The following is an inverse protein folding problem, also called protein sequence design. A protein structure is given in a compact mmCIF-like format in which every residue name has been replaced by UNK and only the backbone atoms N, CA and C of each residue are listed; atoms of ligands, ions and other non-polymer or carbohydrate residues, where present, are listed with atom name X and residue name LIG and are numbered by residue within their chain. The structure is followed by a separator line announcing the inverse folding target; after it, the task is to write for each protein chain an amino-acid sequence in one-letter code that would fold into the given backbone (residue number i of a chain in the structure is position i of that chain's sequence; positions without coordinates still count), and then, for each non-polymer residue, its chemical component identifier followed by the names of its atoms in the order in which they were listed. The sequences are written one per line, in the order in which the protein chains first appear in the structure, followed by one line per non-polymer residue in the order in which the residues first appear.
data_IF_679073580953
#
_entry.id   IF_679073580953
#
_cell.length_a   1.000
_cell.length_b   1.000
_cell.length_c   1.000
_cell.angle_alpha   90.00
_cell.angle_beta   90.00
_cell.angle_gamma   90.00
#
_symmetry.space_group_name_H-M   'P 1'
#
loop_
_entity.id
_entity.type
_entity.pdbx_description
1 polymer ?
#
# COMPACT_ATOMS: atom_id res chain seq x y z
N UNK A 1 -5.25 -18.17 -13.01
CA UNK A 1 -4.66 -17.67 -11.20
C UNK A 1 -3.31 -18.59 -11.19
N UNK A 2 -2.30 -17.00 -11.12
CA UNK A 2 -0.85 -17.36 -11.06
C UNK A 2 -0.13 -18.43 -9.87
N UNK A 3 0.63 -19.47 -9.93
CA UNK A 3 0.43 -20.04 -8.59
C UNK A 3 1.47 -19.32 -7.85
N UNK A 4 1.07 -19.33 -6.68
CA UNK A 4 1.87 -18.80 -5.45
C UNK A 4 2.68 -19.38 -4.70
N UNK A 5 2.30 -21.16 -4.74
CA UNK A 5 3.28 -22.26 -4.24
C UNK A 5 4.71 -21.75 -4.86
N UNK A 6 5.87 -21.54 -3.31
CA UNK A 6 7.14 -21.50 -3.41
C UNK A 6 7.63 -19.68 -3.09
N UNK A 7 6.17 -18.99 -3.39
CA UNK A 7 6.18 -17.13 -2.85
C UNK A 7 6.58 -17.20 -1.55
N UNK A 8 7.32 -16.07 -1.66
CA UNK A 8 7.42 -15.43 -0.58
C UNK A 8 7.55 -13.72 -0.29
N UNK A 9 6.68 -13.25 0.48
CA UNK A 9 7.05 -11.50 0.61
C UNK A 9 8.34 -10.60 0.38
N UNK A 10 8.29 -9.90 -0.93
CA UNK A 10 9.86 -9.20 -0.55
C UNK A 10 10.47 -9.29 0.50
N UNK A 11 11.53 -9.49 0.55
CA UNK A 11 12.29 -8.86 1.54
C UNK A 11 13.06 -7.68 1.34
N UNK A 12 13.28 -6.92 2.31
CA UNK A 12 14.99 -6.10 2.61
C UNK A 12 16.29 -5.73 2.09
N UNK A 13 16.94 -7.00 1.87
CA UNK A 13 17.89 -7.60 1.14
C UNK A 13 17.79 -8.08 -0.37
N UNK A 14 16.11 -8.28 -0.60
CA UNK A 14 16.15 -8.58 -2.12
C UNK A 14 16.04 -7.21 -2.71
N UNK A 15 15.36 -5.68 -1.74
CA UNK A 15 15.14 -4.64 -2.26
C UNK A 15 16.36 -3.91 -2.54
N UNK A 16 17.67 -4.00 -1.87
CA UNK A 16 19.12 -3.45 -1.89
C UNK A 16 19.42 -3.85 -2.87
N UNK A 17 19.93 -4.85 -3.04
CA UNK A 17 20.22 -5.68 -4.15
C UNK A 17 19.95 -5.56 -5.31
N UNK A 18 18.14 -4.98 -5.58
CA UNK A 18 17.31 -4.97 -6.75
C UNK A 18 17.75 -3.48 -6.79
N UNK A 19 17.99 -2.76 -6.23
CA UNK A 19 17.81 -1.14 -5.91
C UNK A 19 19.16 -0.24 -6.46
N UNK A 20 20.38 -1.54 -5.59
CA UNK A 20 21.65 -1.49 -6.05
C UNK A 20 21.46 -1.25 -7.76
N UNK A 21 21.21 -2.02 -8.69
CA UNK A 21 20.45 -1.47 -10.62
C UNK A 21 19.86 -0.52 -10.90
N UNK A 22 19.19 0.06 -9.91
CA UNK A 22 18.03 0.91 -10.45
C UNK A 22 18.71 2.41 -9.16
N UNK A 23 19.97 3.18 -10.07
CA UNK A 23 20.40 4.22 -8.98
C UNK A 23 19.59 5.55 -9.31
N UNK A 24 18.75 6.46 -8.85
CA UNK A 24 18.68 7.63 -9.34
C UNK A 24 19.69 8.50 -9.27
N UNK A 25 20.09 9.43 -10.25
CA UNK A 25 20.69 10.56 -10.84
C UNK A 25 20.22 11.60 -9.73
N UNK A 26 21.57 12.33 -9.04
CA UNK A 26 21.31 13.13 -7.93
C UNK A 26 20.60 14.18 -8.46
N UNK A 27 19.79 14.76 -7.42
CA UNK A 27 19.02 16.01 -7.88
C UNK A 27 20.04 17.38 -8.24
N UNK A 28 19.89 18.18 -9.11
CA UNK A 28 20.34 19.41 -9.62
C UNK A 28 20.85 20.04 -8.28
N UNK A 29 22.28 20.44 -8.28
CA UNK A 29 22.55 21.82 -7.14
C UNK A 29 21.50 22.48 -6.92
N UNK A 30 21.07 23.05 -8.10
CA UNK A 30 19.85 24.34 -7.82
C UNK A 30 18.77 24.12 -6.82
N UNK A 31 18.31 22.78 -6.66
CA UNK A 31 17.48 22.64 -6.04
C UNK A 31 18.05 23.19 -4.43
N UNK A 32 18.79 22.71 -4.19
CA UNK A 32 19.46 23.26 -2.63
C UNK A 32 19.93 24.69 -2.91
N UNK A 33 20.72 25.14 -3.48
CA UNK A 33 20.45 26.23 -3.79
C UNK A 33 19.61 27.64 -4.02
N UNK A 34 18.87 27.12 -4.56
CA UNK A 34 17.19 28.03 -4.95
C UNK A 34 16.25 28.24 -3.45
N UNK A 35 16.43 26.39 -3.06
CA UNK A 35 15.87 26.42 -1.94
C UNK A 35 16.12 27.27 -0.95
N UNK A 36 17.60 27.36 -0.84
CA UNK A 36 18.43 28.25 0.61
C UNK A 36 18.37 30.13 0.31
N UNK A 37 18.66 30.77 -1.01
CA UNK A 37 18.22 31.34 -1.41
C UNK A 37 16.65 32.36 -1.27
N UNK A 38 15.88 31.11 -1.77
CA UNK A 38 14.38 31.48 -1.61
C UNK A 38 14.04 31.23 0.59
N UNK A 39 14.77 30.98 1.21
CA UNK A 39 14.78 30.64 2.42
C UNK A 39 15.31 32.28 3.19
N UNK A 40 16.38 32.61 2.39
CA UNK A 40 17.20 33.61 3.00
C UNK A 40 15.97 35.06 2.30
N UNK A 41 15.41 34.88 1.38
CA UNK A 41 14.57 36.20 1.05
C UNK A 41 13.66 36.33 1.90
N UNK A 42 13.12 35.21 2.38
CA UNK A 42 11.71 35.37 3.57
C UNK A 42 12.17 35.80 4.85
N UNK A 43 13.50 35.28 5.03
CA UNK A 43 14.24 35.63 6.30
C UNK A 43 14.14 36.88 6.13
N UNK A 44 14.82 37.81 5.98
CA UNK A 44 15.12 39.30 5.36
C UNK A 44 13.13 40.01 4.79
N UNK A 45 12.33 39.52 4.53
CA UNK A 45 11.14 40.02 4.46
C UNK A 45 10.48 39.72 6.19
N UNK A 46 10.73 38.96 6.95
CA UNK A 46 9.84 38.49 8.43
C UNK A 46 11.04 39.36 9.45
N UNK A 47 12.26 39.52 9.38
CA UNK A 47 13.16 40.12 10.11
C UNK A 47 12.55 41.81 9.77
N UNK A 48 11.98 42.43 8.60
CA UNK A 48 11.56 43.63 8.80
C UNK A 48 10.27 43.68 8.91
N UNK A 49 9.20 42.89 9.08
CA UNK A 49 8.23 42.76 9.48
C UNK A 49 7.37 41.18 10.03
N UNK A 50 7.87 41.45 11.26
CA UNK A 50 7.64 40.60 12.17
C UNK A 50 5.99 39.30 11.95
N UNK A 51 6.32 37.96 11.97
CA UNK A 51 4.91 36.82 11.12
C UNK A 51 3.75 37.24 12.01
N UNK A 52 2.68 37.18 11.05
CA UNK A 52 1.68 37.01 11.62
C UNK A 52 0.63 35.63 11.93
N UNK A 53 -0.29 35.78 13.09
CA UNK A 53 -0.37 33.94 13.91
C UNK A 53 -1.11 33.55 12.62
N UNK A 54 -1.38 33.51 11.20
CA UNK A 54 -1.62 32.73 10.27
C UNK A 54 -0.23 32.37 9.32
N UNK A 55 0.73 33.37 9.72
CA UNK A 55 2.08 32.39 9.12
C UNK A 55 3.12 31.81 9.96
N UNK A 56 2.63 31.89 11.02
CA UNK A 56 3.70 31.15 12.30
C UNK A 56 3.53 29.33 12.29
N UNK A 57 1.81 29.20 11.60
CA UNK A 57 2.14 27.87 11.05
C UNK A 57 2.88 27.39 9.95
N UNK A 58 2.73 28.06 8.67
CA UNK A 58 3.76 27.73 7.53
C UNK A 58 5.08 27.90 7.79
N UNK A 59 5.79 28.67 8.62
CA UNK A 59 6.73 28.81 9.21
C UNK A 59 7.54 27.72 9.67
N UNK A 60 6.44 27.25 10.75
CA UNK A 60 6.88 26.29 11.16
C UNK A 60 7.19 24.60 10.46
N UNK A 61 5.77 24.57 9.69
CA UNK A 61 5.84 23.58 8.74
C UNK A 61 7.20 23.67 7.67
N UNK A 62 7.82 24.87 7.36
CA UNK A 62 8.83 24.86 6.53
C UNK A 62 9.94 24.58 7.14
N UNK A 63 10.25 24.53 8.74
CA UNK A 63 10.96 24.37 9.53
C UNK A 63 11.51 22.56 10.02
N UNK A 64 9.97 21.93 9.86
CA UNK A 64 10.00 20.51 10.04
C UNK A 64 10.73 19.96 8.79
N UNK A 65 10.88 18.52 9.35
CA UNK A 65 11.29 17.66 8.47
C UNK A 65 10.13 17.02 7.47
N UNK A 66 10.29 16.92 6.27
CA UNK A 66 9.35 16.46 5.23
C UNK A 66 8.74 14.99 6.18
N UNK A 67 7.57 14.27 5.78
CA UNK A 67 7.10 13.29 6.04
C UNK A 67 8.29 11.90 5.50
N UNK A 68 8.64 11.42 6.28
CA UNK A 68 9.49 9.90 5.75
C UNK A 68 8.34 8.97 4.78
N UNK A 69 7.42 8.24 5.00
CA UNK A 69 6.68 7.88 4.02
C UNK A 69 6.41 8.36 2.72
N UNK A 70 7.18 7.82 1.65
CA UNK A 70 6.87 7.87 0.00
C UNK A 70 5.65 8.46 -0.22
N UNK A 71 4.88 7.78 0.13
CA UNK A 71 3.49 8.20 -0.35
C UNK A 71 2.68 9.29 0.56
N UNK A 72 2.84 9.51 1.96
CA UNK A 72 2.62 10.86 2.49
C UNK A 72 2.96 11.85 2.04
N UNK A 73 4.71 11.44 1.40
CA UNK A 73 4.84 12.89 1.02
C UNK A 73 4.62 13.59 -0.60
N UNK A 74 4.48 12.71 -0.94
CA UNK A 74 3.69 12.43 -2.14
C UNK A 74 2.52 13.28 -2.52
N UNK A 75 1.26 12.64 -1.21
CA UNK A 75 0.30 14.02 -1.19
C UNK A 75 1.03 15.36 -0.50
N UNK A 76 1.73 15.22 0.35
CA UNK A 76 2.16 16.59 0.77
C UNK A 76 2.63 17.38 -0.31
N UNK A 77 3.52 16.92 -1.26
CA UNK A 77 3.63 17.71 -2.90
C UNK A 77 2.41 18.15 -3.48
N UNK A 78 1.35 17.60 -3.54
CA UNK A 78 0.48 17.68 -4.08
C UNK A 78 -0.68 19.09 -3.18
N UNK A 79 -0.65 18.78 -2.32
CA UNK A 79 -0.98 19.74 -1.46
C UNK A 79 -0.34 21.00 -1.82
N UNK A 80 1.30 21.01 -1.42
CA UNK A 80 1.62 22.23 -1.49
C UNK A 80 1.79 23.22 -2.43
N UNK A 81 1.64 22.01 -3.97
CA UNK A 81 1.71 22.20 -5.29
C UNK A 81 0.62 23.15 -5.93
N UNK A 82 -0.64 23.08 -4.98
CA UNK A 82 -1.89 23.30 -5.46
C UNK A 82 -2.24 24.50 -3.96
N UNK A 83 -1.96 24.73 -3.11
CA UNK A 83 -1.83 25.79 -2.48
C UNK A 83 -0.72 27.12 -2.91
N UNK A 84 0.34 26.62 -3.48
CA UNK A 84 1.33 27.57 -4.62
C UNK A 84 0.25 27.88 -5.97
N UNK A 85 -0.31 27.18 -6.42
CA UNK A 85 -1.59 27.51 -7.41
C UNK A 85 -3.05 28.24 -6.90
N UNK A 86 -3.01 28.25 -5.96
CA UNK A 86 -4.03 28.93 -5.21
C UNK A 86 -3.51 30.42 -5.27
N UNK A 87 -2.44 30.76 -4.33
CA UNK A 87 -1.40 31.92 -4.38
C UNK A 87 -0.88 32.08 -5.66
N UNK A 88 -0.96 31.87 -6.68
CA UNK A 88 -0.23 32.01 -8.17
C UNK A 88 -1.64 32.29 -8.86
N UNK A 89 -3.44 32.07 -8.32
CA UNK A 89 -4.34 32.92 -8.81
C UNK A 89 -4.43 34.01 -9.14
N UNK A 90 -4.27 34.49 -10.02
CA UNK A 90 -4.81 35.99 -10.17
C UNK A 90 -6.06 36.83 -9.48
N UNK A 91 -7.11 36.11 -9.17
CA UNK A 91 -8.57 36.81 -7.59
C UNK A 91 -7.57 36.87 -6.54
N UNK A 92 -6.52 35.81 -6.42
CA UNK A 92 -5.63 36.10 -4.74
C UNK A 92 -4.44 36.58 -5.05
N UNK A 93 -4.15 37.68 -6.15
CA UNK A 93 -2.66 38.69 -5.70
C UNK A 93 -3.25 39.56 -4.80
N UNK A 94 -2.36 40.60 -4.43
CA UNK A 94 -2.49 41.82 -4.04
C UNK A 94 -3.31 42.47 -4.97
N UNK A 95 -4.18 43.41 -4.36
CA UNK A 95 -4.58 44.51 -5.01
C UNK A 95 -3.64 45.19 -6.42
N UNK A 96 -2.50 45.86 -6.05
CA UNK A 96 -1.71 46.63 -6.76
C UNK A 96 -1.42 45.76 -7.78
N UNK A 97 -1.27 44.48 -7.32
CA UNK A 97 -0.79 43.73 -8.54
C UNK A 97 -1.76 43.35 -9.46
N UNK A 98 -3.20 43.30 -9.37
CA UNK A 98 -4.37 42.91 -10.30
C UNK A 98 -4.98 44.27 -11.00
N UNK A 99 -4.06 45.34 -10.43
CA UNK A 99 -4.52 46.37 -11.00
C UNK A 99 -3.73 46.79 -12.71
N UNK A 100 -2.57 46.27 -12.74
CA UNK A 100 -1.35 46.41 -13.91
C UNK A 100 -1.24 47.60 -14.44
N UNK A 101 -1.05 48.47 -13.46
CA UNK A 101 -0.74 50.02 -13.64
C UNK A 101 0.37 49.92 -14.26
N UNK A 102 1.24 49.76 -13.91
CA UNK A 102 2.73 49.87 -14.81
C UNK A 102 3.47 48.64 -15.53
N UNK A 103 4.16 49.24 -16.51
CA UNK A 103 4.47 48.12 -17.92
C UNK A 103 5.51 46.66 -16.62
N UNK A 104 5.88 47.25 -15.51
CA UNK A 104 6.96 46.03 -14.80
C UNK A 104 5.63 44.94 -13.98
N UNK A 105 4.67 45.68 -13.28
CA UNK A 105 3.46 44.42 -12.88
C UNK A 105 2.57 43.71 -14.09
N UNK A 106 2.89 44.08 -15.27
CA UNK A 106 2.19 43.40 -16.30
C UNK A 106 3.25 42.24 -16.93
N UNK A 107 4.56 42.27 -16.80
CA UNK A 107 5.71 41.50 -17.12
C UNK A 107 5.63 40.38 -15.92
N UNK A 108 5.21 40.69 -14.65
CA UNK A 108 5.37 39.82 -13.30
C UNK A 108 3.78 39.25 -13.61
N UNK A 109 3.18 39.86 -13.92
CA UNK A 109 1.44 39.07 -14.29
C UNK A 109 2.03 37.94 -14.99
N UNK A 110 2.41 38.23 -16.11
CA UNK A 110 2.88 37.20 -17.39
C UNK A 110 3.57 35.93 -16.89
N UNK A 111 4.58 36.54 -16.17
CA UNK A 111 5.51 35.32 -15.26
C UNK A 111 4.55 34.46 -14.83
N UNK A 112 3.84 35.41 -13.55
CA UNK A 112 3.27 34.54 -12.47
C UNK A 112 2.24 33.39 -13.31
N UNK A 113 1.54 33.71 -14.49
CA UNK A 113 0.60 33.22 -15.23
C UNK A 113 1.41 31.56 -15.55
N UNK A 114 2.55 32.14 -15.96
CA UNK A 114 3.16 30.97 -16.78
C UNK A 114 3.50 30.05 -15.16
N UNK A 115 3.53 30.42 -14.38
CA UNK A 115 4.39 29.71 -13.24
C UNK A 115 3.43 28.81 -12.76
N UNK A 116 2.01 29.43 -12.59
CA UNK A 116 0.83 28.37 -12.10
C UNK A 116 0.17 27.51 -13.30
N UNK A 117 0.49 27.70 -14.70
CA UNK A 117 0.43 26.93 -15.68
C UNK A 117 1.16 25.44 -15.59
N UNK A 118 2.73 25.87 -15.46
CA UNK A 118 3.68 24.45 -15.05
C UNK A 118 3.68 23.80 -13.78
N UNK A 119 3.16 24.51 -12.93
CA UNK A 119 2.53 23.96 -11.89
C UNK A 119 1.38 22.96 -11.09
N UNK A 120 0.25 23.42 -12.33
CA UNK A 120 -0.70 23.00 -12.66
C UNK A 120 -0.34 21.43 -13.51
N UNK A 121 0.40 21.48 -14.12
CA UNK A 121 0.64 20.14 -15.18
C UNK A 121 1.90 19.33 -14.52
N UNK A 122 2.42 19.78 -13.58
CA UNK A 122 3.36 18.98 -12.37
C UNK A 122 2.41 18.34 -11.74
N UNK A 123 1.59 19.19 -11.07
CA UNK A 123 0.74 18.33 -10.00
C UNK A 123 -0.26 17.49 -10.75
N UNK A 124 -1.00 17.50 -12.49
CA UNK A 124 -1.47 16.40 -12.79
C UNK A 124 -0.43 15.31 -13.69
N UNK A 125 0.46 15.49 -13.41
CA UNK A 125 1.44 14.63 -13.68
C UNK A 125 1.86 13.54 -12.70
N UNK A 126 1.94 14.47 -10.93
CA UNK A 126 1.40 13.71 -9.70
C UNK A 126 0.28 12.96 -9.52
N UNK A 127 -0.45 13.08 -10.16
CA UNK A 127 -2.00 12.56 -9.78
C UNK A 127 -2.19 11.66 -10.68
N UNK A 128 -1.90 11.58 -11.91
CA UNK A 128 -1.55 10.61 -12.81
C UNK A 128 -0.61 9.37 -12.43
N UNK A 129 0.68 9.80 -11.90
CA UNK A 129 1.44 8.49 -11.21
C UNK A 129 1.06 8.05 -10.68
N UNK A 130 0.62 8.68 -9.25
CA UNK A 130 -0.74 8.24 -7.71
C UNK A 130 -1.43 7.60 -8.53
N UNK A 131 -2.51 7.29 -9.22
CA UNK A 131 -3.64 6.77 -9.97
C UNK A 131 -2.85 5.44 -10.71
N UNK A 132 -2.52 5.46 -11.59
CA UNK A 132 -1.97 4.57 -12.27
C UNK A 132 -0.88 3.73 -11.65
N UNK A 133 -0.39 3.81 -10.47
CA UNK A 133 0.54 3.25 -9.43
C UNK A 133 -0.22 2.31 -8.76
N UNK A 134 -1.80 3.14 -8.15
CA UNK A 134 -2.79 2.29 -7.55
C UNK A 134 -3.29 1.39 -8.01
N UNK A 135 -4.09 1.75 -9.54
CA UNK A 135 -3.81 0.71 -10.47
C UNK A 135 -3.14 -0.09 -11.23
N UNK A 136 -2.08 -0.03 -10.65
CA UNK A 136 -1.25 -1.07 -10.98
C UNK A 136 -1.10 -2.22 -9.76
N UNK A 137 -0.74 -1.95 -8.46
CA UNK A 137 -0.51 -2.38 -7.45
C UNK A 137 -2.10 -3.06 -7.34
N UNK A 138 -3.53 -3.04 -7.99
CA UNK A 138 -4.83 -3.31 -7.48
C UNK A 138 -4.83 -4.45 -8.91
N UNK A 139 -4.24 -4.04 -9.78
CA UNK A 139 -4.00 -5.49 -10.92
C UNK A 139 -3.25 -6.49 -10.97
N UNK A 140 -2.18 -6.33 -10.54
CA UNK A 140 -0.85 -7.38 -9.63
C UNK A 140 -1.93 -7.92 -8.59
N UNK A 141 -2.37 -7.72 -7.77
CA UNK A 141 -3.26 -8.20 -6.71
C UNK A 141 -4.35 -9.11 -7.16
N UNK A 142 -4.86 -8.42 -8.42
CA UNK A 142 -5.84 -9.28 -9.13
C UNK A 142 -5.58 -10.68 -9.48
N UNK A 143 -4.36 -10.47 -9.76
CA UNK A 143 -3.78 -11.28 -10.70
C UNK A 143 -3.65 -12.93 -9.72
N UNK A 144 -3.60 -12.73 -8.61
CA UNK A 144 -3.25 -14.15 -7.66
C UNK A 144 -5.08 -14.25 -7.21
N UNK A 145 -6.10 -13.37 -7.44
CA UNK A 145 -7.25 -13.73 -6.29
C UNK A 145 -8.12 -14.43 -7.07
N UNK A 146 -9.25 -15.36 -7.37
CA UNK A 146 -10.32 -16.19 -8.07
C UNK A 146 -10.55 -15.11 -9.02
N UNK A 147 -10.38 -15.89 -10.54
CA UNK A 147 -11.10 -14.98 -11.61
C UNK A 147 -12.85 -15.15 -11.70
N UNK A 148 -13.22 -15.68 -10.63
CA UNK A 148 -14.75 -15.81 -10.45
C UNK A 148 -15.78 -14.65 -9.96
N UNK A 149 -17.30 -14.63 -10.00
CA UNK A 149 -17.71 -14.08 -8.77
C UNK A 149 -17.13 -13.01 -8.00
N UNK A 150 -16.69 -13.63 -7.37
CA UNK A 150 -15.51 -13.22 -6.24
C UNK A 150 -14.83 -12.23 -6.51
N UNK A 151 -14.04 -12.22 -7.59
CA UNK A 151 -13.21 -11.27 -8.25
C UNK A 151 -14.19 -9.86 -9.03
N UNK A 152 -15.25 -10.29 -9.60
CA UNK A 152 -16.18 -9.26 -9.64
C UNK A 152 -16.51 -8.32 -8.42
N UNK A 153 -17.29 -9.27 -7.59
CA UNK A 153 -17.44 -8.49 -6.47
C UNK A 153 -16.89 -7.42 -5.31
N UNK A 154 -15.36 -7.84 -5.63
CA UNK A 154 -14.40 -7.15 -5.29
C UNK A 154 -14.09 -5.98 -6.01
N UNK A 155 -14.00 -5.98 -6.97
CA UNK A 155 -14.01 -5.04 -7.98
C UNK A 155 -15.62 -3.51 -7.90
N UNK A 156 -16.55 -4.44 -7.89
CA UNK A 156 -17.84 -3.38 -7.16
C UNK A 156 -17.32 -2.77 -6.26
N UNK A 157 -16.97 -3.68 -4.93
CA UNK A 157 -16.55 -2.82 -3.94
C UNK A 157 -15.38 -2.17 -3.90
N UNK A 158 -14.49 -2.03 -4.67
CA UNK A 158 -13.88 -1.06 -4.57
C UNK A 158 -14.09 -0.05 -5.63
N UNK A 159 -14.96 0.26 -6.16
CA UNK A 159 -15.47 1.41 -7.29
C UNK A 159 -16.85 2.00 -6.65
N UNK A 160 -17.84 1.08 -5.68
CA UNK A 160 -18.33 1.57 -4.29
C UNK A 160 -18.19 3.00 -3.35
N UNK A 161 -16.35 1.80 -2.63
CA UNK A 161 -16.01 2.29 -1.67
C UNK A 161 -15.05 3.86 -2.47
N UNK A 162 -14.34 3.98 -3.25
CA UNK A 162 -14.38 4.82 -4.11
C UNK A 162 -15.28 5.83 -4.50
N UNK A 163 -16.27 5.81 -4.95
CA UNK A 163 -17.24 6.53 -5.23
C UNK A 163 -17.75 6.95 -3.72
N UNK A 164 -18.24 6.55 -2.72
CA UNK A 164 -18.40 7.23 -1.62
C UNK A 164 -17.51 7.98 -1.13
N UNK A 165 -16.46 7.87 -0.73
CA UNK A 165 -14.77 8.69 -0.67
C UNK A 165 -14.72 10.07 -1.50
N UNK A 166 -15.25 10.05 -2.92
CA UNK A 166 -15.47 10.64 -3.45
C UNK A 166 -16.43 11.92 -3.25
N UNK A 167 -17.20 11.43 -2.60
CA UNK A 167 -18.58 12.15 -2.25
C UNK A 167 -17.91 12.80 -0.81
N UNK A 168 -17.45 11.90 -0.08
CA UNK A 168 -17.30 13.02 1.16
C UNK A 168 -15.99 14.33 0.68
N UNK A 169 -14.60 13.92 -0.07
CA UNK A 169 -13.88 15.13 -0.49
C UNK A 169 -15.79 15.75 -1.17
N UNK A 170 -15.97 15.80 -2.14
CA UNK A 170 -16.85 17.15 -2.80
C UNK A 170 -17.47 17.63 -1.82
N UNK A 171 -18.29 16.94 -0.82
CA UNK A 171 -18.78 17.78 0.05
C UNK A 171 -18.13 18.28 1.40
N UNK A 172 -17.12 17.84 1.47
CA UNK A 172 -15.96 18.76 2.49
C UNK A 172 -15.92 20.02 1.04
N UNK A 173 -15.31 20.27 -0.14
CA UNK A 173 -15.41 21.08 -0.68
C UNK A 173 -16.31 21.85 -0.83
N UNK A 174 -17.18 21.68 -1.22
CA UNK A 174 -18.55 22.31 -1.59
C UNK A 174 -19.20 22.75 -0.01
N UNK A 175 -18.85 22.37 0.83
CA UNK A 175 -18.91 22.96 2.24
C UNK A 175 -18.06 24.19 2.73
N UNK A 176 -16.81 24.85 2.04
CA UNK A 176 -16.31 25.55 1.85
C UNK A 176 -14.46 25.33 2.65
N UNK A 177 -14.66 23.37 2.60
CA UNK A 177 -13.03 22.94 2.83
C UNK A 177 -12.14 23.47 2.39
N UNK A 178 -10.80 23.89 3.29
CA UNK A 178 -9.54 24.47 2.81
C UNK A 178 -9.16 23.05 1.83
N UNK A 179 -7.65 23.79 1.01
CA UNK A 179 -7.06 22.79 0.55
C UNK A 179 -6.69 21.64 1.75
N UNK A 180 -6.12 22.08 2.43
CA UNK A 180 -5.47 21.70 3.75
C UNK A 180 -6.29 20.22 3.76
N UNK A 181 -7.58 20.81 4.54
CA UNK A 181 -8.86 19.97 4.89
C UNK A 181 -9.20 18.61 4.07
N UNK A 182 -8.72 19.10 2.55
CA UNK A 182 -9.20 18.12 1.50
C UNK A 182 -8.24 16.96 1.67
N UNK A 183 -6.52 17.52 1.79
CA UNK A 183 -5.42 16.68 1.55
C UNK A 183 -5.28 15.93 3.04
N UNK A 184 -5.42 16.38 4.17
CA UNK A 184 -5.97 16.11 5.27
C UNK A 184 -6.94 14.74 5.20
N UNK A 185 -8.09 15.13 4.56
CA UNK A 185 -8.94 13.76 4.44
C UNK A 185 -8.85 12.93 3.50
N UNK A 186 -8.05 13.24 2.11
CA UNK A 186 -7.36 12.05 1.75
C UNK A 186 -6.41 11.28 2.00
N UNK A 187 -5.72 11.77 2.86
CA UNK A 187 -4.53 10.85 3.60
C UNK A 187 -5.39 10.14 4.82
N UNK A 188 -6.56 10.76 5.48
CA UNK A 188 -7.11 9.32 6.56
C UNK A 188 -7.99 8.50 5.73
N UNK A 189 -8.53 8.80 5.17
CA UNK A 189 -9.01 7.77 4.13
C UNK A 189 -7.72 6.92 3.56
N UNK A 190 -6.96 7.01 3.18
CA UNK A 190 -5.46 5.93 2.70
C UNK A 190 -4.88 5.60 4.01
N UNK A 191 -5.11 5.99 5.17
CA UNK A 191 -4.34 5.37 6.60
C UNK A 191 -5.77 4.36 7.15
N UNK A 192 -6.96 4.89 6.84
CA UNK A 192 -8.23 3.88 7.33
C UNK A 192 -8.13 2.85 6.17
N UNK A 193 -8.11 2.74 4.74
CA UNK A 193 -7.69 1.87 3.79
C UNK A 193 -6.36 0.47 4.66
N UNK A 194 -5.47 1.19 4.91
CA UNK A 194 -4.22 0.80 5.33
C UNK A 194 -4.18 -0.46 6.79
N UNK A 195 -5.46 0.35 7.33
CA UNK A 195 -5.98 0.10 8.67
C UNK A 195 -6.37 -1.14 8.87
N UNK A 196 -7.79 -1.26 7.84
CA UNK A 196 -8.59 -2.23 7.21
C UNK A 196 -7.85 -3.74 6.82
N UNK A 197 -6.95 -3.48 5.84
CA UNK A 197 -5.83 -4.06 5.63
C UNK A 197 -5.23 -4.73 6.32
N UNK A 198 -4.21 -4.19 7.13
CA UNK A 198 -3.62 -4.32 8.40
C UNK A 198 -4.49 -5.54 9.51
N UNK A 199 -5.63 -5.21 9.77
CA UNK A 199 -6.73 -5.50 10.70
C UNK A 199 -6.75 -7.17 10.10
N UNK A 200 -6.77 -7.38 8.37
CA UNK A 200 -7.33 -8.44 7.71
C UNK A 200 -5.67 -9.51 7.81
N UNK A 201 -4.87 -8.66 7.48
CA UNK A 201 -3.63 -9.64 7.31
C UNK A 201 -3.10 -9.66 9.50
N UNK A 202 -3.86 -9.44 10.15
CA UNK A 202 -3.41 -9.49 11.65
C UNK A 202 -4.60 -10.59 12.42
N UNK A 203 -6.20 -10.76 11.43
CA UNK A 203 -6.93 -11.24 12.23
C UNK A 203 -6.69 -12.84 12.34
N UNK A 204 -6.73 -13.09 13.21
CA UNK A 204 -6.26 -14.75 13.78
C UNK A 204 -7.59 -15.71 14.28
N UNK A 205 -7.75 -17.16 13.66
CA UNK A 205 -8.78 -17.74 13.57
C UNK A 205 -10.09 -18.02 12.37
N UNK A 206 -11.18 -18.14 12.74
CA UNK A 206 -12.43 -17.96 12.08
C UNK A 206 -12.58 -16.70 11.43
N UNK A 207 -12.33 -15.96 11.30
CA UNK A 207 -12.25 -14.93 10.10
C UNK A 207 -11.30 -14.69 9.19
N UNK A 208 -9.84 -14.71 9.30
CA UNK A 208 -8.87 -15.46 8.41
C UNK A 208 -9.23 -16.54 7.91
N UNK A 209 -9.32 -17.50 8.60
CA UNK A 209 -9.97 -18.77 7.27
C UNK A 209 -11.46 -18.24 6.65
N UNK A 210 -12.69 -17.16 7.00
CA UNK A 210 -13.54 -17.13 6.07
C UNK A 210 -12.76 -15.76 4.96
N UNK A 211 -11.98 -15.16 5.39
CA UNK A 211 -10.91 -14.38 4.14
C UNK A 211 -10.77 -15.23 3.28
N UNK A 212 -9.77 -16.52 3.67
CA UNK A 212 -9.02 -17.33 3.05
C UNK A 212 -9.65 -17.83 1.88
N UNK A 213 -10.99 -18.75 2.25
CA UNK A 213 -11.98 -19.63 1.98
C UNK A 213 -12.75 -18.73 0.82
N UNK A 214 -13.51 -17.38 1.68
CA UNK A 214 -14.76 -16.92 0.70
C UNK A 214 -13.98 -16.37 -0.28
N UNK A 215 -12.54 -15.56 -0.05
CA UNK A 215 -12.51 -14.26 -1.15
C UNK A 215 -11.23 -15.61 -2.06
N UNK A 216 -10.96 -16.89 -1.55
CA UNK A 216 -9.35 -17.24 -2.40
C UNK A 216 -7.82 -16.31 -2.31
N UNK A 217 -7.93 -15.95 -1.67
CA UNK A 217 -6.65 -14.53 -0.97
C UNK A 217 -5.49 -15.83 -0.40
N UNK A 218 -4.65 -15.88 -1.43
CA UNK A 218 -3.31 -17.05 -1.21
C UNK A 218 -2.80 -16.06 0.66
N UNK A 219 -1.75 -16.57 1.21
CA UNK A 219 -1.53 -16.59 2.27
C UNK A 219 -0.41 -15.47 1.97
N UNK A 220 0.76 -15.63 0.87
CA UNK A 220 2.01 -14.91 0.89
C UNK A 220 1.44 -13.69 0.58
N UNK A 221 -0.01 -13.18 0.19
CA UNK A 221 -0.23 -11.92 -0.16
C UNK A 221 -1.00 -10.89 1.59
N UNK A 222 -1.37 -11.76 1.99
CA UNK A 222 -1.83 -11.87 3.61
C UNK A 222 -0.44 -11.27 4.47
N UNK A 223 0.63 -12.24 4.17
CA UNK A 223 1.98 -12.03 5.05
C UNK A 223 2.62 -10.67 4.66
N UNK A 224 2.67 -10.01 3.19
CA UNK A 224 3.14 -8.54 2.45
C UNK A 224 2.40 -7.66 3.36
N UNK A 225 1.11 -7.45 3.27
CA UNK A 225 -0.15 -6.91 3.79
C UNK A 225 0.19 -6.30 5.00
N UNK A 226 0.87 -7.36 5.98
CA UNK A 226 1.65 -7.53 7.62
C UNK A 226 2.42 -7.16 7.57
N UNK A 227 3.81 -7.09 7.22
CA UNK A 227 4.84 -6.56 6.91
C UNK A 227 5.01 -5.15 6.22
N UNK A 228 3.78 -4.69 4.80
CA UNK A 228 4.61 -3.26 4.23
C UNK A 228 4.36 -2.22 5.12
N UNK A 229 3.39 -2.01 6.45
CA UNK A 229 3.56 -0.98 7.05
C UNK A 229 4.51 -1.35 8.10
N UNK A 230 5.20 -2.35 8.09
CA UNK A 230 6.40 -2.21 9.19
C UNK A 230 7.32 -0.79 9.47
N UNK A 231 7.89 -0.55 10.32
CA UNK A 231 8.62 0.80 10.58
C UNK A 231 9.92 -0.04 9.87
N UNK A 232 10.23 -0.85 9.81
CA UNK A 232 11.65 -1.78 9.57
C UNK A 232 11.54 -2.92 8.07
N UNK A 233 10.36 -2.59 7.34
CA UNK A 233 9.53 -3.44 6.48
C UNK A 233 10.53 -3.31 5.65
N UNK A 234 9.93 -4.27 4.70
CA UNK A 234 10.79 -4.04 3.25
C UNK A 234 10.83 -2.61 2.18
N UNK A 235 9.73 -1.92 2.55
CA UNK A 235 9.99 -0.65 1.75
C UNK A 235 10.49 0.82 2.57
N UNK A 236 11.29 0.42 3.38
CA UNK A 236 12.38 1.10 4.24
C UNK A 236 13.70 1.14 3.32
N UNK A 237 13.56 -0.03 2.89
CA UNK A 237 15.05 0.39 1.86
C UNK A 237 14.40 1.34 0.74
N UNK A 238 13.49 0.94 0.64
CA UNK A 238 12.87 2.17 -0.67
C UNK A 238 12.85 3.85 0.01
N UNK A 239 12.80 3.93 0.82
CA UNK A 239 12.81 5.28 1.64
C UNK A 239 13.83 5.82 1.80
N UNK A 240 14.99 4.64 2.05
CA UNK A 240 16.78 5.05 2.40
C UNK A 240 16.89 5.65 1.09
N UNK A 241 16.66 4.84 -0.05
CA UNK A 241 17.51 5.50 -1.19
C UNK A 241 16.42 6.48 -2.12
N UNK A 242 15.06 6.40 -2.37
CA UNK A 242 14.73 7.57 -3.27
C UNK A 242 13.60 8.21 -2.13
N UNK A 243 13.89 8.28 -0.85
CA UNK A 243 13.24 9.37 0.32
C UNK A 243 13.72 10.73 0.25
N UNK A 244 15.34 10.86 0.40
CA UNK A 244 16.04 11.58 0.27
C UNK A 244 15.92 12.93 -0.81
N UNK A 245 15.98 12.12 -2.23
CA UNK A 245 15.45 13.54 -3.30
C UNK A 245 13.85 13.54 -3.03
N UNK A 246 13.22 13.13 -3.09
CA UNK A 246 11.82 13.33 -2.65
C UNK A 246 11.36 14.46 -1.67
N UNK A 247 12.08 14.37 -0.65
CA UNK A 247 12.07 15.21 0.75
C UNK A 247 12.55 16.43 0.17
N UNK A 248 14.06 16.37 -0.27
CA UNK A 248 14.41 17.66 -0.40
C UNK A 248 13.35 18.76 -2.18
N UNK A 249 12.65 17.82 -2.52
CA UNK A 249 11.75 18.31 -3.70
C UNK A 249 10.37 19.11 -2.63
N UNK A 250 10.13 18.30 -1.48
CA UNK A 250 8.97 18.83 -0.82
C UNK A 250 9.48 20.10 -0.38
N UNK A 251 11.17 20.22 -0.03
CA UNK A 251 10.83 21.52 1.37
C UNK A 251 11.09 22.67 0.39
N UNK A 252 11.53 22.26 -1.77
CA UNK A 252 11.73 23.26 -2.18
C UNK A 252 10.54 23.48 -2.71
N UNK A 253 9.38 23.02 -2.82
CA UNK A 253 8.43 23.25 -2.93
C UNK A 253 7.57 23.96 -1.84
N UNK A 254 7.68 23.93 -1.10
CA UNK A 254 7.06 24.46 0.20
C UNK A 254 8.15 25.87 0.47
N UNK A 255 8.99 26.13 0.56
CA UNK A 255 10.09 27.45 0.48
C UNK A 255 9.12 28.40 -0.80
N UNK A 256 8.61 27.49 -1.59
CA UNK A 256 8.21 28.65 -2.84
C UNK A 256 6.97 28.49 -2.26
N UNK A 257 6.17 27.81 -1.49
CA UNK A 257 4.67 28.55 -1.55
C UNK A 257 4.77 29.64 0.10
N UNK A 258 5.16 29.31 1.06
CA UNK A 258 5.85 30.16 1.79
C UNK A 258 6.19 31.59 1.36
N UNK A 259 7.65 31.41 0.43
CA UNK A 259 7.69 32.97 0.16
C UNK A 259 6.72 33.60 -1.23
N UNK A 260 5.69 33.17 -1.63
CA UNK A 260 4.50 33.66 -2.08
C UNK A 260 3.60 34.32 -0.70
N UNK A 261 3.46 33.17 -0.03
CA UNK A 261 2.24 33.60 1.25
C UNK A 261 3.05 34.74 1.81
N UNK A 262 4.03 34.75 2.02
CA UNK A 262 5.05 36.06 3.19
C UNK A 262 4.99 37.32 2.16
N UNK A 263 5.09 37.23 1.14
CA UNK A 263 5.16 38.24 -0.36
C UNK A 263 4.13 38.35 -0.74
N UNK A 264 2.90 38.23 -0.44
CA UNK A 264 1.62 38.43 -0.87
C UNK A 264 1.07 39.69 0.40
N UNK A 265 1.50 38.82 1.50
CA UNK A 265 1.02 39.75 2.69
C UNK A 265 1.74 40.68 3.15
N UNK A 266 2.15 41.01 2.77
CA UNK A 266 4.13 42.18 2.59
C UNK A 266 3.82 42.79 1.37
N UNK A 267 2.78 43.12 0.49
CA UNK A 267 2.92 43.36 -0.65
C UNK A 267 3.22 44.91 -0.74
N UNK A 268 4.51 45.30 -1.45
CA UNK A 268 5.04 46.77 -1.41
C UNK A 268 5.26 46.56 -3.24
N UNK A 269 6.29 45.92 -3.82
CA UNK A 269 6.32 46.03 -4.86
C UNK A 269 7.36 44.76 -4.77
N UNK A 270 7.19 43.68 -5.78
CA UNK A 270 8.50 42.46 -5.79
C UNK A 270 9.06 43.02 -6.72
N UNK A 271 10.67 42.72 -6.10
CA UNK A 271 11.81 43.04 -7.72
C UNK A 271 11.96 42.06 -8.52
N UNK A 272 12.28 42.59 -9.82
CA UNK A 272 12.64 41.80 -10.72
C UNK A 272 13.56 40.38 -10.47
N UNK A 273 14.67 40.90 -10.17
CA UNK A 273 15.47 39.57 -9.57
C UNK A 273 14.69 38.73 -8.38
N UNK A 274 13.73 38.91 -7.76
CA UNK A 274 13.06 38.08 -6.52
C UNK A 274 12.21 36.77 -7.69
N UNK A 275 11.66 37.63 -8.71
CA UNK A 275 10.81 37.37 -9.27
C UNK A 275 11.79 36.20 -10.18
N UNK A 276 12.97 36.73 -10.85
CA UNK A 276 13.60 35.40 -11.06
C UNK A 276 14.24 34.67 -10.99
N UNK A 277 14.35 34.55 -9.46
CA UNK A 277 14.50 33.46 -8.56
C UNK A 277 13.60 32.38 -8.21
N UNK A 278 12.12 33.14 -8.24
CA UNK A 278 11.10 32.32 -8.18
C UNK A 278 11.22 31.53 -9.39
N UNK A 279 10.92 32.16 -10.60
CA UNK A 279 10.83 31.57 -11.89
C UNK A 279 11.74 30.57 -12.03
N UNK A 280 12.97 30.36 -11.62
CA UNK A 280 14.15 29.40 -12.05
C UNK A 280 13.76 28.59 -10.59
N UNK A 281 13.19 28.65 -9.63
CA UNK A 281 12.85 27.80 -8.58
C UNK A 281 11.66 26.56 -9.21
N UNK A 282 10.83 27.19 -9.42
CA UNK A 282 9.65 26.65 -9.95
C UNK A 282 10.12 25.67 -11.02
N UNK A 283 10.67 26.25 -12.15
CA UNK A 283 11.37 25.36 -13.50
C UNK A 283 12.57 24.02 -13.17
N UNK A 284 13.32 24.44 -11.78
CA UNK A 284 14.09 23.34 -11.39
C UNK A 284 13.21 22.15 -10.53
N UNK A 285 12.28 22.94 -9.61
CA UNK A 285 11.49 21.83 -9.07
C UNK A 285 10.62 21.21 -10.01
N UNK A 286 9.80 21.92 -10.26
CA UNK A 286 9.23 21.18 -11.87
C UNK A 286 9.54 20.13 -12.73
N UNK A 287 11.30 20.09 -13.20
CA UNK A 287 11.73 19.47 -13.98
C UNK A 287 12.40 18.49 -12.87
N UNK A 288 12.42 18.56 -11.59
CA UNK A 288 13.19 17.99 -11.07
C UNK A 288 12.18 16.62 -10.33
N UNK A 289 11.24 17.30 -9.81
CA UNK A 289 10.40 16.16 -9.94
C UNK A 289 9.26 15.20 -11.18
N UNK A 290 9.32 16.08 -12.11
CA UNK A 290 8.95 15.04 -13.33
C UNK A 290 9.71 13.75 -13.69
N UNK A 291 11.56 14.32 -13.82
CA UNK A 291 12.55 13.42 -13.27
C UNK A 291 12.21 12.24 -12.23
N UNK A 292 12.28 12.69 -11.21
CA UNK A 292 11.97 11.68 -10.10
C UNK A 292 11.04 10.42 -10.22
N UNK A 293 9.26 10.79 -10.46
CA UNK A 293 8.32 10.71 -11.00
C UNK A 293 8.59 9.80 -12.13
N UNK A 294 9.83 10.03 -13.40
CA UNK A 294 9.35 8.99 -14.73
C UNK A 294 10.56 7.81 -14.00
N UNK A 295 11.09 8.34 -13.04
CA UNK A 295 12.27 7.06 -12.74
C UNK A 295 11.77 6.25 -11.75
N UNK A 296 10.83 6.87 -10.76
CA UNK A 296 10.25 5.70 -9.71
C UNK A 296 9.43 5.32 -9.90
N UNK A 297 8.52 5.51 -11.14
CA UNK A 297 7.70 4.84 -12.41
C UNK A 297 8.43 3.70 -13.12
N UNK A 298 9.25 3.51 -13.55
CA UNK A 298 10.37 2.76 -14.13
C UNK A 298 10.13 1.55 -13.04
N UNK A 299 10.80 1.99 -11.44
CA UNK A 299 10.86 1.24 -10.57
C UNK A 299 10.20 0.43 -10.15
N UNK A 300 9.21 1.16 -10.00
CA UNK A 300 8.06 0.21 -9.62
C UNK A 300 7.13 -0.35 -10.13
N UNK A 301 7.20 -0.23 -11.83
CA UNK A 301 6.59 -1.40 -12.82
C UNK A 301 7.23 -2.44 -13.32
N UNK A 302 8.92 -2.52 -12.33
CA UNK A 302 9.76 -3.87 -12.32
C UNK A 302 9.72 -4.20 -10.89
N UNK A 303 9.75 -3.44 -10.14
CA UNK A 303 9.77 -4.16 -8.66
C UNK A 303 9.19 -5.54 -8.37
N UNK A 304 9.32 -6.19 -8.05
CA UNK A 304 8.31 -7.59 -7.93
C UNK A 304 7.40 -7.50 -6.48
N UNK A 305 6.34 -7.80 -6.21
CA UNK A 305 5.82 -8.15 -4.67
C UNK A 305 5.84 -9.20 -4.07
N UNK A 306 6.67 -10.19 -4.96
CA UNK A 306 6.96 -11.50 -4.24
C UNK A 306 8.24 -12.30 -4.68
N UNK A 307 9.14 -12.56 -4.10
CA UNK A 307 10.40 -13.49 -4.69
C UNK A 307 9.96 -14.99 -4.46
N UNK A 308 11.07 -15.80 -5.16
CA UNK A 308 11.09 -17.24 -4.60
C UNK A 308 11.58 -17.61 -3.19
N UNK A 309 10.45 -18.48 -2.50
CA UNK A 309 11.79 -18.88 -1.47
C UNK A 309 13.28 -19.21 -1.45
N UNK A 310 13.84 -19.49 -2.30
CA UNK A 310 15.12 -19.69 -2.60
C UNK A 310 15.57 -18.51 -3.06
N UNK A 311 15.20 -17.49 -3.78
CA UNK A 311 15.41 -15.94 -4.01
C UNK A 311 15.82 -15.21 -2.37
N UNK A 312 14.40 -15.35 -1.48
CA UNK A 312 14.52 -15.15 -0.12
C UNK A 312 15.63 -15.24 0.83
N UNK A 313 16.71 -16.55 0.35
CA UNK A 313 17.37 -17.14 1.22
C UNK A 313 16.74 -18.14 2.10
N UNK A 314 15.19 -18.52 2.17
CA UNK A 314 14.94 -19.84 3.02
C UNK A 314 14.91 -20.69 2.82
N UNK A 315 15.68 -21.74 2.31
CA UNK A 315 16.48 -22.76 2.05
C UNK A 315 16.34 -23.74 2.90
N UNK A 316 16.92 -23.37 4.72
CA UNK A 316 17.70 -23.98 5.40
C UNK A 316 16.12 -24.33 6.47
N UNK A 317 14.87 -23.67 6.18
CA UNK A 317 14.07 -23.57 6.87
C UNK A 317 12.35 -23.82 6.15
N UNK A 318 11.96 -24.73 5.29
CA UNK A 318 10.87 -25.49 4.63
C UNK A 318 10.85 -26.82 4.83
N UNK A 319 11.07 -27.29 6.15
CA UNK A 319 9.86 -28.54 6.24
C UNK A 319 8.75 -28.39 6.34
N UNK A 320 7.65 -28.44 5.04
CA UNK A 320 6.36 -27.52 5.56
C UNK A 320 5.80 -28.09 6.19
N UNK A 321 5.23 -28.06 7.68
CA UNK A 321 4.57 -28.78 8.98
C UNK A 321 3.06 -28.98 8.72
N UNK A 322 2.53 -27.91 7.54
CA UNK A 322 1.45 -27.82 6.88
C UNK A 322 0.05 -28.86 6.67
N UNK A 323 0.97 -29.44 5.94
CA UNK A 323 0.60 -30.80 5.04
C UNK A 323 1.70 -31.90 5.42
N UNK A 324 1.35 -33.33 5.60
CA UNK A 324 1.85 -33.95 6.15
C UNK A 324 1.61 -35.21 4.73
N UNK A 325 2.11 -35.45 3.98
CA UNK A 325 2.14 -36.55 3.57
C UNK A 325 1.94 -37.71 3.82
N UNK A 326 1.02 -38.53 3.91
CA UNK A 326 0.86 -39.78 3.76
C UNK A 326 0.25 -40.87 3.55
N UNK A 327 1.16 -41.85 3.38
CA UNK A 327 0.94 -43.08 2.32
C UNK A 327 0.65 -44.22 3.51
N UNK A 328 -0.79 -44.47 3.06
CA UNK A 328 -1.70 -45.52 3.34
C UNK A 328 -1.35 -46.94 2.57
N UNK A 329 -0.80 -48.33 2.61
CA UNK A 329 -0.55 -49.12 2.26
C UNK A 329 -1.76 -49.84 2.07
N UNK A 330 -1.85 -50.47 0.39
CA UNK A 330 -3.11 -51.53 -0.03
C UNK A 330 -3.71 -52.50 1.23
N UNK A 331 -4.41 -52.64 1.91
CA UNK A 331 -5.03 -53.54 2.95
C UNK A 331 -5.11 -52.88 4.42
N UNK A 332 -4.41 -51.34 4.21
CA UNK A 332 -4.66 -51.01 5.95
C UNK A 332 -4.93 -49.47 5.68
N UNK A 333 -5.06 -49.09 7.27
CA UNK A 333 -6.13 -47.91 7.55
C UNK A 333 -4.79 -46.72 8.50
N UNK A 334 -5.24 -45.72 7.91
CA UNK A 334 -4.10 -44.93 8.77
C UNK A 334 -5.12 -43.95 9.60
N UNK A 335 -4.63 -43.60 11.02
CA UNK A 335 -5.85 -43.10 11.66
C UNK A 335 -5.00 -41.93 12.85
N UNK A 336 -5.73 -40.82 12.96
CA UNK A 336 -5.37 -39.64 13.72
C UNK A 336 -6.61 -39.96 14.83
N UNK A 337 -5.36 -39.66 16.33
CA UNK A 337 -6.25 -39.45 17.48
C UNK A 337 -6.19 -38.41 17.77
N UNK A 338 -7.25 -37.55 18.30
CA UNK A 338 -7.26 -36.49 18.50
C UNK A 338 -8.08 -35.89 20.36
N UNK A 339 -7.51 -35.85 21.53
CA UNK A 339 -8.10 -35.47 22.31
C UNK A 339 -9.03 -34.35 22.64
N UNK A 340 -9.98 -33.94 23.16
CA UNK A 340 -11.05 -32.98 22.96
C UNK A 340 -11.26 -32.81 24.31
N UNK A 341 -10.89 -31.76 25.46
CA UNK A 341 -11.06 -31.52 26.51
C UNK A 341 -12.42 -30.73 26.73
N UNK A 342 -12.89 -30.31 25.64
CA UNK A 342 -14.26 -29.30 25.78
C UNK A 342 -15.34 -29.77 25.16
N UNK A 343 -16.98 -29.60 25.22
CA UNK A 343 -17.69 -29.66 24.42
C UNK A 343 -17.66 -28.70 23.52
N UNK A 344 -18.12 -28.55 22.24
CA UNK A 344 -18.97 -27.13 21.31
C UNK A 344 -16.97 -27.15 20.61
N UNK A 345 -15.89 -27.43 20.24
CA UNK A 345 -14.97 -27.77 20.09
C UNK A 345 -15.20 -28.19 18.80
N UNK A 346 -14.58 -27.67 17.56
CA UNK A 346 -14.12 -28.02 16.14
C UNK A 346 -12.52 -29.11 16.00
N UNK A 347 -13.16 -30.22 15.24
CA UNK A 347 -12.43 -30.81 14.53
C UNK A 347 -12.82 -30.84 12.97
N UNK A 348 -11.73 -30.33 12.50
CA UNK A 348 -11.49 -30.21 10.79
C UNK A 348 -10.85 -31.26 10.36
N UNK A 349 -11.04 -31.41 8.65
CA UNK A 349 -10.15 -31.97 8.56
C UNK A 349 -10.17 -31.55 6.66
N UNK A 350 -9.27 -32.05 6.28
CA UNK A 350 -8.90 -31.25 4.47
C UNK A 350 -7.56 -32.49 4.28
N UNK A 351 -8.05 -33.24 3.26
CA UNK A 351 -7.39 -34.43 2.37
C UNK A 351 -7.50 -34.47 1.33
N UNK A 352 -6.77 -34.89 0.17
CA UNK A 352 -6.96 -35.32 -0.83
C UNK A 352 -5.57 -36.36 -1.56
N UNK A 353 -6.18 -36.95 -2.36
CA UNK A 353 -5.13 -38.19 -3.08
C UNK A 353 -4.19 -37.34 -3.74
N UNK A 354 -2.70 -37.93 -3.94
CA UNK A 354 -1.81 -37.29 -4.34
C UNK A 354 -1.44 -38.29 -5.12
N UNK A 355 -1.69 -38.99 -6.60
CA UNK A 355 -1.04 -38.98 -7.64
C UNK A 355 -2.08 -39.18 -8.97
N UNK A 356 -1.78 -39.36 -10.05
CA UNK A 356 -2.42 -39.19 -11.48
C UNK A 356 -3.30 -39.56 -12.58
N UNK A 357 -3.62 -39.46 -13.30
CA UNK A 357 -4.29 -40.51 -14.05
C UNK A 357 -5.26 -41.32 -14.46
N UNK A 358 -5.71 -41.92 -13.09
CA UNK A 358 -6.35 -42.95 -12.75
C UNK A 358 -7.09 -42.19 -11.78
N UNK A 359 -8.45 -42.67 -11.66
CA UNK A 359 -9.64 -41.97 -10.22
C UNK A 359 -9.05 -43.41 -9.62
N UNK A 360 -9.05 -42.33 -8.25
CA UNK A 360 -8.34 -42.96 -7.10
C UNK A 360 -9.55 -42.37 -5.53
N UNK A 361 -10.08 -43.59 -5.14
CA UNK A 361 -10.56 -42.50 -3.74
C UNK A 361 -9.89 -43.68 -2.63
N UNK A 362 -10.14 -43.26 -1.38
CA UNK A 362 -10.10 -43.44 0.11
C UNK A 362 -11.27 -43.55 0.75
N UNK A 363 -11.41 -44.53 1.56
CA UNK A 363 -12.54 -44.55 2.52
C UNK A 363 -11.97 -43.59 3.87
N UNK A 364 -12.96 -42.54 4.33
CA UNK A 364 -12.95 -42.15 5.95
C UNK A 364 -14.18 -41.89 6.70
N UNK A 365 -13.67 -41.86 7.57
CA UNK A 365 -14.83 -41.88 8.68
C UNK A 365 -14.29 -41.30 9.99
N UNK A 366 -15.13 -40.87 11.01
CA UNK A 366 -14.81 -40.11 12.31
C UNK A 366 -15.31 -40.94 13.57
N UNK A 367 -14.72 -41.27 14.66
CA UNK A 367 -15.22 -42.10 15.53
C UNK A 367 -15.25 -41.47 17.05
N UNK A 368 -15.70 -41.50 17.64
CA UNK A 368 -15.56 -40.87 19.30
C UNK A 368 -15.53 -42.59 20.33
N UNK A 369 -14.42 -42.26 20.96
CA UNK A 369 -14.30 -43.67 21.77
C UNK A 369 -14.20 -42.52 23.43
N UNK A 370 -15.18 -42.82 23.97
CA UNK A 370 -15.86 -42.76 25.03
C UNK A 370 -14.53 -42.98 26.47
N UNK A 371 -14.41 -42.05 27.59
CA UNK A 371 -13.31 -42.60 28.87
C UNK A 371 -13.44 -44.59 28.96
N UNK A 372 -14.83 -44.77 28.33
CA UNK A 372 -15.26 -46.11 28.74
C UNK A 372 -15.01 -47.23 27.87
N UNK A 373 -14.17 -46.76 26.79
CA UNK A 373 -14.03 -47.45 25.57
C UNK A 373 -15.19 -48.04 24.95
N UNK A 374 -16.24 -47.49 24.49
CA UNK A 374 -17.21 -47.16 24.33
C UNK A 374 -16.92 -46.36 22.46
N UNK A 375 -17.13 -46.81 21.39
CA UNK A 375 -17.13 -46.47 20.15
C UNK A 375 -18.52 -45.94 19.75
N UNK A 376 -18.36 -44.81 19.17
CA UNK A 376 -19.69 -43.86 18.20
C UNK A 376 -19.06 -43.51 17.47
N UNK A 377 -19.75 -43.94 15.96
CA UNK A 377 -19.43 -43.59 15.01
C UNK A 377 -20.28 -41.92 14.88
N UNK A 378 -19.42 -41.16 14.41
CA UNK A 378 -19.75 -39.97 14.20
C UNK A 378 -19.84 -39.02 12.76
N UNK A 379 -18.75 -39.78 11.77
CA UNK A 379 -19.32 -39.63 10.39
C UNK A 379 -19.38 -40.79 10.03
N UNK A 380 -20.20 -41.29 9.29
CA UNK A 380 -20.29 -42.04 8.42
C UNK A 380 -19.14 -42.43 7.58
N UNK A 381 -18.73 -44.01 7.28
CA UNK A 381 -17.98 -44.36 6.55
C UNK A 381 -18.05 -43.63 4.99
N UNK A 382 -17.45 -43.41 4.07
CA UNK A 382 -17.80 -43.13 2.95
C UNK A 382 -16.37 -43.04 1.95
N UNK A 383 -16.01 -43.30 0.78
CA UNK A 383 -14.88 -43.04 0.07
C UNK A 383 -15.20 -41.89 -0.72
N UNK A 384 -13.73 -41.06 -0.90
CA UNK A 384 -13.66 -39.88 -1.40
C UNK A 384 -12.73 -39.92 -2.24
N UNK A 385 -12.48 -38.78 -3.30
CA UNK A 385 -11.08 -38.69 -3.83
C UNK A 385 -9.89 -37.37 -3.23
N UNK A 386 -11.05 -36.75 -2.67
CA UNK A 386 -10.57 -35.52 -1.75
C UNK A 386 -11.75 -35.36 -0.97
N UNK A 387 -11.73 -35.01 0.56
CA UNK A 387 -12.75 -34.32 1.21
C UNK A 387 -12.56 -33.05 2.47
N UNK A 388 -13.63 -32.52 2.08
CA UNK A 388 -13.01 -31.21 3.23
C UNK A 388 -14.49 -31.06 4.09
N UNK A 389 -14.23 -31.13 5.49
CA UNK A 389 -15.25 -30.55 6.58
C UNK A 389 -14.72 -30.77 8.07
N UNK A 390 -16.00 -30.68 8.56
CA UNK A 390 -15.51 -29.76 10.06
C UNK A 390 -16.69 -30.41 10.77
N UNK A 391 -16.65 -31.03 12.43
CA UNK A 391 -17.50 -31.46 13.00
C UNK A 391 -17.21 -31.02 14.34
N UNK A 392 -18.33 -30.59 15.01
CA UNK A 392 -18.66 -30.03 16.74
C UNK A 392 -18.84 -31.29 17.13
N UNK A 393 -18.05 -31.18 18.07
CA UNK A 393 -17.49 -31.81 19.14
C UNK A 393 -18.75 -32.31 20.04
N UNK A 394 -19.72 -32.98 20.77
CA UNK A 394 -21.19 -33.44 21.22
C UNK A 394 -20.67 -34.07 22.71
N UNK A 395 -18.77 -34.46 22.64
CA UNK A 395 -18.88 -34.57 24.26
C UNK A 395 -17.30 -34.72 24.04
N UNK A 396 -16.51 -34.36 25.06
CA UNK A 396 -15.60 -34.51 25.41
C UNK A 396 -14.67 -35.73 26.34
N UNK A 397 -13.65 -36.07 25.02
CA UNK A 397 -12.56 -37.17 25.26
C UNK A 397 -11.65 -37.44 23.90
N UNK A 398 -11.92 -38.81 23.27
CA UNK A 398 -11.12 -38.95 22.02
C UNK A 398 -12.00 -39.01 20.77
N UNK A 399 -11.38 -38.30 20.35
CA UNK A 399 -11.68 -38.55 18.28
C UNK A 399 -10.93 -38.75 17.43
N UNK A 400 -11.33 -39.88 16.59
CA UNK A 400 -10.67 -40.88 15.73
C UNK A 400 -10.99 -40.40 14.17
N UNK A 401 -10.18 -39.78 13.37
CA UNK A 401 -10.02 -40.00 12.02
C UNK A 401 -9.53 -41.04 11.28
N UNK A 402 -10.15 -41.81 10.64
CA UNK A 402 -9.69 -43.07 9.84
C UNK A 402 -9.84 -42.43 8.14
N UNK A 403 -8.63 -42.84 8.24
CA UNK A 403 -8.52 -42.99 6.64
C UNK A 403 -8.32 -44.81 6.40
N UNK A 404 -9.17 -45.29 5.35
CA UNK A 404 -9.21 -46.61 5.25
C UNK A 404 -9.16 -46.68 3.73
N UNK A 405 -7.93 -47.87 3.44
CA UNK A 405 -7.48 -48.45 2.29
C UNK A 405 -7.43 -50.01 2.23
N UNK A 406 -8.62 -50.43 3.22
CA UNK A 406 -8.76 -52.14 3.20
C UNK A 406 -9.07 -52.67 2.38
N UNK A 407 -10.01 -52.02 1.52
CA UNK A 407 -10.80 -52.59 0.31
C UNK A 407 -10.05 -52.37 -1.13
N UNK A 408 -8.91 -51.97 -0.80
CA UNK A 408 -8.03 -51.84 -1.97
C UNK A 408 -6.49 -53.03 -2.08
N UNK A 409 -7.04 -54.08 -2.93
CA UNK A 409 -5.54 -55.19 -3.13
C UNK A 409 -4.23 -54.81 -3.52
N UNK A 410 -4.41 -53.72 -4.74
CA UNK A 410 -2.90 -53.45 -5.00
C UNK A 410 -2.54 -52.34 -5.26
N UNK A 411 -3.36 -50.98 -4.48
CA UNK A 411 -2.48 -50.12 -4.66
C UNK A 411 -2.80 -49.08 -3.23
N UNK A 412 -1.54 -48.67 -2.61
CA UNK A 412 -1.39 -47.90 -1.94
C UNK A 412 -1.85 -45.88 -2.10
N UNK A 413 -2.17 -45.84 -1.23
CA UNK A 413 -2.98 -44.53 -1.04
C UNK A 413 -1.96 -43.00 -0.58
N UNK A 414 -1.88 -42.06 -1.30
CA UNK A 414 -0.92 -41.25 -1.09
C UNK A 414 -2.07 -39.97 -0.72
N UNK A 415 -2.48 -39.63 0.52
CA UNK A 415 -3.32 -38.56 1.15
C UNK A 415 -2.32 -37.76 1.66
#
# INVERSE_FOLDING_TARGET
MASTEGLVPITRAFLASYYDKHSFTPLSADVTRLSSEIRSIVSDLLHQHPPIEGESILINEADRQPPHKIDENMWKNREYIEETIFLLESSNWPEALKQQSTPDSVEISIVLGKLKDKLHNTLKALESFQIKNAEHVFNTVMTYLPQDFRGTLLRQQRERSERNKQAEVDALVNSGGSIHDRYALLWKQQMDRRRQLAQLGSATGVYKTLVKYLVGVPQVLLDFIRQINDDDGPMEEQRHRYGPPLYSLTLMILSIRLYLSISWARYKELKREQIAVLEQAVDVYTTELERFLTFISEVFANSPFFISAEVAGALETRQNDDYKEISVPAGKTYEVLLSVDSVNSYIAWDFSLVQGKINMDIGFSLEFASPTGEKTLMLPYRRYESDQGNFCTLMAGSYKLIWDNTYSTFFRKII
#
